data_IF_280936626342
#
_entry.id   IF_280936626342
#
_cell.length_a   1.000
_cell.length_b   1.000
_cell.length_c   1.000
_cell.angle_alpha   90.00
_cell.angle_beta   90.00
_cell.angle_gamma   90.00
#
_symmetry.space_group_name_H-M   'P 1'
#
loop_
_entity.id
_entity.type
_entity.pdbx_description
1 polymer ?
#
# COMPACT_ATOMS: atom_id res chain seq x y z
N UNK A 1 10.70 -11.33 -6.74
CA UNK A 1 10.15 -11.88 -6.98
C UNK A 1 10.71 -12.91 -8.70
N UNK A 2 11.01 -14.36 -8.28
CA UNK A 2 11.70 -14.94 -9.10
C UNK A 2 10.99 -15.27 -10.92
N UNK A 3 10.12 -14.75 -10.96
CA UNK A 3 9.69 -14.63 -12.36
C UNK A 3 10.24 -13.74 -13.16
N UNK A 4 10.35 -12.29 -12.41
CA UNK A 4 11.17 -11.17 -12.84
C UNK A 4 12.54 -11.49 -13.24
N UNK A 5 13.26 -12.21 -11.65
CA UNK A 5 14.58 -12.37 -11.93
C UNK A 5 15.01 -13.08 -13.31
N UNK A 6 13.92 -14.67 -13.42
CA UNK A 6 14.04 -14.96 -14.73
C UNK A 6 14.06 -14.31 -15.75
N UNK A 7 12.89 -13.51 -16.01
CA UNK A 7 12.84 -12.85 -17.41
C UNK A 7 13.92 -11.64 -17.52
N UNK A 8 14.69 -11.33 -16.73
CA UNK A 8 15.52 -10.26 -16.44
C UNK A 8 17.20 -10.61 -17.01
N UNK A 9 17.46 -12.19 -16.63
CA UNK A 9 18.34 -12.75 -16.82
C UNK A 9 18.15 -13.53 -18.79
N UNK A 10 17.06 -13.44 -18.90
CA UNK A 10 16.46 -14.24 -20.19
C UNK A 10 16.60 -12.92 -21.36
N UNK A 11 15.84 -11.96 -20.86
CA UNK A 11 16.36 -11.00 -21.64
C UNK A 11 17.33 -9.39 -21.29
N UNK A 12 18.53 -10.29 -20.92
CA UNK A 12 19.99 -9.76 -20.56
C UNK A 12 19.80 -8.39 -20.12
N UNK A 13 18.50 -7.44 -19.31
CA UNK A 13 18.64 -6.78 -18.94
C UNK A 13 19.26 -6.57 -17.13
N UNK A 14 19.48 -8.07 -16.30
CA UNK A 14 19.80 -8.23 -15.23
C UNK A 14 21.47 -7.52 -15.19
N UNK A 15 21.48 -7.05 -13.82
CA UNK A 15 22.39 -7.02 -13.13
C UNK A 15 22.36 -6.63 -11.37
N UNK A 16 23.14 -6.90 -10.80
CA UNK A 16 23.25 -7.19 -9.37
C UNK A 16 22.87 -5.80 -8.77
N UNK A 17 23.41 -4.21 -9.77
CA UNK A 17 22.33 -3.23 -9.21
C UNK A 17 21.19 -2.80 -8.96
N UNK A 18 20.89 -3.57 -10.33
CA UNK A 18 19.73 -3.43 -10.28
C UNK A 18 18.12 -3.66 -9.61
N UNK A 19 18.93 -4.97 -9.23
CA UNK A 19 18.36 -6.05 -7.87
C UNK A 19 18.64 -5.10 -7.11
N UNK A 20 19.21 -4.68 -6.71
CA UNK A 20 19.55 -3.72 -5.45
C UNK A 20 19.05 -2.53 -5.26
N UNK A 21 18.64 -1.90 -6.78
CA UNK A 21 17.92 -0.44 -6.74
C UNK A 21 16.21 -0.91 -6.57
N UNK A 22 15.77 -2.06 -7.29
CA UNK A 22 14.54 -2.82 -6.79
C UNK A 22 14.25 -3.59 -5.68
N UNK A 23 15.34 -3.86 -4.64
CA UNK A 23 15.28 -4.19 -3.43
C UNK A 23 14.89 -2.72 -2.66
N UNK A 24 15.00 -1.42 -2.97
CA UNK A 24 15.16 -0.62 -2.01
C UNK A 24 13.84 0.57 -2.27
N UNK A 25 13.05 -0.13 -3.60
CA UNK A 25 12.15 0.42 -4.11
C UNK A 25 10.44 -0.46 -4.02
N UNK A 26 9.56 0.31 -3.58
CA UNK A 26 8.00 -0.37 -3.53
C UNK A 26 7.41 -0.52 -4.81
N UNK A 27 8.00 0.33 -6.67
CA UNK A 27 7.83 -0.10 -7.40
C UNK A 27 8.68 -0.09 -8.04
N UNK A 28 9.04 -0.66 -9.61
CA UNK A 28 9.57 -0.55 -10.56
C UNK A 28 9.33 0.37 -11.81
N UNK A 29 7.88 1.05 -11.86
CA UNK A 29 7.61 1.79 -13.07
C UNK A 29 8.52 2.98 -13.90
N UNK A 30 9.14 3.17 -12.43
CA UNK A 30 10.35 4.44 -12.53
C UNK A 30 11.89 4.34 -13.10
N UNK A 31 12.23 2.79 -13.36
CA UNK A 31 13.45 2.38 -13.75
C UNK A 31 13.27 2.03 -14.76
N UNK A 32 14.32 2.88 -16.00
CA UNK A 32 14.24 3.06 -17.18
C UNK A 32 14.95 1.81 -17.67
N UNK A 33 16.38 1.72 -16.81
CA UNK A 33 16.97 0.01 -17.33
C UNK A 33 15.82 -0.87 -17.18
N UNK A 34 14.84 -1.07 -17.25
CA UNK A 34 14.00 -2.53 -17.19
C UNK A 34 13.00 -2.20 -18.36
N UNK A 35 12.44 -3.06 -19.24
CA UNK A 35 11.73 -2.66 -20.33
C UNK A 35 10.67 -2.30 -20.58
N UNK A 36 9.55 -1.50 -21.31
CA UNK A 36 8.57 -0.75 -20.99
C UNK A 36 7.74 -1.60 -20.96
N UNK A 37 6.98 -3.34 -21.65
CA UNK A 37 6.65 -4.45 -21.36
C UNK A 37 6.64 -5.19 -20.34
N UNK A 38 7.56 -5.37 -19.70
CA UNK A 38 8.34 -5.53 -18.21
C UNK A 38 7.41 -4.91 -17.07
N UNK A 39 7.76 -3.53 -16.80
CA UNK A 39 7.45 -2.80 -15.96
C UNK A 39 5.61 -2.68 -15.95
N UNK A 40 5.02 -2.97 -17.68
CA UNK A 40 3.61 -2.77 -17.26
C UNK A 40 3.06 -3.82 -16.59
N UNK A 41 4.11 -5.49 -16.68
CA UNK A 41 3.18 -6.55 -15.75
C UNK A 41 3.78 -6.43 -14.66
N UNK A 42 4.89 -5.87 -13.69
CA UNK A 42 5.17 -6.16 -13.08
C UNK A 42 4.54 -5.13 -11.96
N UNK A 43 3.53 -5.04 -11.96
CA UNK A 43 2.86 -3.71 -11.27
C UNK A 43 3.05 -3.90 -9.27
N UNK A 44 2.71 -3.20 -8.65
CA UNK A 44 2.78 -3.85 -7.54
C UNK A 44 1.55 -3.01 -6.43
N UNK A 45 0.99 -3.43 -5.68
CA UNK A 45 0.17 -2.53 -4.92
C UNK A 45 0.35 -1.24 -4.78
N UNK A 46 1.28 -0.74 -4.38
CA UNK A 46 1.62 1.08 -4.62
C UNK A 46 1.74 1.53 -5.52
N UNK A 47 1.41 0.77 -7.07
CA UNK A 47 0.91 1.09 -8.15
C UNK A 47 -0.24 1.41 -8.55
N UNK A 48 -1.26 1.07 -7.28
CA UNK A 48 -2.84 0.90 -8.06
C UNK A 48 -3.18 2.23 -6.94
N UNK A 49 -3.69 3.19 -7.70
CA UNK A 49 -4.31 3.53 -7.24
C UNK A 49 -5.65 3.14 -6.02
N UNK A 50 -5.74 3.74 -4.62
CA UNK A 50 -7.07 3.06 -3.79
C UNK A 50 -8.24 2.88 -4.07
N UNK A 51 -9.24 3.91 -5.28
CA UNK A 51 -10.26 3.64 -6.17
C UNK A 51 -10.05 2.20 -6.81
N UNK A 52 -8.83 1.99 -7.52
CA UNK A 52 -8.97 0.79 -8.07
C UNK A 52 -9.20 -0.52 -7.38
N UNK A 53 -8.19 -0.03 -5.86
CA UNK A 53 -8.35 -1.27 -5.09
C UNK A 53 -9.69 -1.75 -4.67
N UNK A 54 -10.54 -0.66 -4.51
CA UNK A 54 -11.87 -0.65 -3.92
C UNK A 54 -12.88 -1.21 -4.94
N UNK A 55 -12.90 -1.12 -6.28
CA UNK A 55 -13.39 -1.52 -7.43
C UNK A 55 -13.44 -2.98 -7.59
N UNK A 56 -11.96 -3.64 -7.14
CA UNK A 56 -11.60 -4.80 -7.61
C UNK A 56 -11.84 -5.45 -6.58
N UNK A 57 -12.09 -5.02 -4.84
CA UNK A 57 -12.58 -5.68 -3.76
C UNK A 57 -14.15 -5.67 -4.10
N UNK A 58 -14.82 -4.62 -4.53
CA UNK A 58 -16.29 -4.88 -5.16
C UNK A 58 -16.26 -5.62 -6.15
N UNK A 59 -16.01 -6.22 -7.04
CA UNK A 59 -16.06 -7.18 -8.26
C UNK A 59 -16.10 -8.43 -7.90
N UNK A 60 -15.46 -8.15 -6.73
CA UNK A 60 -15.42 -9.70 -6.17
C UNK A 60 -16.36 -10.15 -5.11
N UNK A 61 -16.61 -8.51 -4.61
CA UNK A 61 -17.78 -9.43 -3.31
C UNK A 61 -19.22 -9.51 -3.75
N UNK A 62 -19.62 -9.29 -5.47
CA UNK A 62 -20.73 -9.69 -5.97
C UNK A 62 -21.48 -11.00 -5.87
N UNK A 63 -20.26 -11.86 -5.65
CA UNK A 63 -20.19 -13.73 -5.75
C UNK A 63 -19.73 -14.16 -4.07
N UNK A 64 -19.82 -13.46 -3.36
CA UNK A 64 -19.34 -13.88 -2.15
C UNK A 64 -20.12 -13.29 -0.61
N UNK A 65 -20.76 -14.43 -0.22
CA UNK A 65 -21.57 -14.06 0.71
C UNK A 65 -21.19 -13.64 2.28
N UNK A 66 -20.07 -14.03 2.26
CA UNK A 66 -19.28 -13.39 3.53
C UNK A 66 -18.63 -12.03 2.88
N UNK A 67 -17.34 -11.18 3.65
CA UNK A 67 -16.55 -10.01 3.49
C UNK A 67 -15.44 -10.84 2.90
N UNK A 68 -15.20 -9.89 1.85
CA UNK A 68 -13.67 -10.07 1.11
C UNK A 68 -12.44 -9.21 2.02
N UNK A 69 -11.81 -10.01 2.48
CA UNK A 69 -10.71 -9.68 3.57
C UNK A 69 -9.37 -8.98 2.32
N UNK A 70 -9.63 -8.05 1.68
CA UNK A 70 -8.50 -7.11 0.58
C UNK A 70 -8.23 -5.98 1.56
N UNK A 71 -6.69 -5.98 1.86
CA UNK A 71 -6.19 -4.37 2.08
C UNK A 71 -6.38 -3.13 1.11
N UNK A 72 -6.90 -2.22 0.72
CA UNK A 72 -6.71 -1.00 0.19
C UNK A 72 -5.56 -0.01 0.55
N UNK A 73 -4.52 0.09 0.07
CA UNK A 73 -3.07 0.26 0.36
C UNK A 73 -3.16 2.26 -0.26
N UNK A 74 -2.93 2.63 0.55
CA UNK A 74 -2.57 4.03 0.32
C UNK A 74 -1.35 5.11 1.07
N UNK A 75 -1.08 5.88 -0.10
CA UNK A 75 0.64 6.06 0.07
C UNK A 75 0.53 7.03 1.38
N UNK A 76 1.74 7.28 2.34
CA UNK A 76 1.68 7.95 3.94
C UNK A 76 0.92 8.87 3.49
N UNK A 77 1.27 9.72 2.86
CA UNK A 77 0.42 11.64 2.45
C UNK A 77 -0.56 11.13 2.29
N UNK A 78 -1.36 10.13 2.28
CA UNK A 78 -3.29 10.14 1.84
C UNK A 78 -3.66 11.20 2.88
N UNK A 79 -4.69 12.01 2.74
CA UNK A 79 -5.50 12.99 3.34
C UNK A 79 -6.85 11.72 4.36
N UNK A 80 -7.51 12.39 5.35
CA UNK A 80 -8.10 12.08 6.07
C UNK A 80 -9.81 12.00 4.91
N UNK A 81 -9.80 12.73 3.83
CA UNK A 81 -10.56 12.68 2.78
C UNK A 81 -10.38 12.11 1.83
N UNK A 82 -8.83 11.31 1.66
CA UNK A 82 -8.93 10.15 0.26
C UNK A 82 -9.31 8.78 0.73
N UNK A 83 -8.86 8.81 2.18
CA UNK A 83 -9.90 7.76 3.30
C UNK A 83 -10.99 7.59 3.18
N UNK A 84 -11.93 8.91 3.60
CA UNK A 84 -13.29 8.63 3.55
C UNK A 84 -14.07 8.48 2.12
N UNK A 85 -13.63 8.87 1.19
CA UNK A 85 -14.04 8.46 -0.17
C UNK A 85 -14.00 7.29 -0.35
N UNK A 86 -12.56 6.47 -0.29
CA UNK A 86 -12.83 4.80 -0.67
C UNK A 86 -12.98 4.65 0.27
N UNK A 87 -13.95 4.67 1.89
CA UNK A 87 -14.45 4.03 2.53
C UNK A 87 -16.30 4.25 2.17
N UNK A 88 -16.59 5.53 1.47
CA UNK A 88 -17.74 6.18 1.06
C UNK A 88 -17.93 4.94 -0.54
N UNK A 89 -16.97 5.23 -1.27
CA UNK A 89 -16.93 4.18 -2.80
C UNK A 89 -17.23 2.84 -2.12
N UNK A 90 -16.79 2.36 -0.99
CA UNK A 90 -17.07 0.45 -0.93
C UNK A 90 -18.74 0.31 -0.06
N UNK A 91 -18.60 1.73 0.46
CA UNK A 91 -20.34 1.27 0.90
C UNK A 91 -21.33 1.80 -0.64
N UNK A 92 -21.04 2.90 -1.13
CA UNK A 92 -21.88 2.93 -2.73
C UNK A 92 -21.85 1.57 -3.60
N UNK A 93 -20.83 0.63 -3.61
CA UNK A 93 -20.25 -0.11 -4.57
C UNK A 93 -20.79 -2.01 -4.01
N UNK A 94 -21.60 -1.35 -2.92
CA UNK A 94 -21.69 -2.67 -2.23
C UNK A 94 -21.03 -4.01 -0.98
N UNK A 95 -19.55 -3.38 -0.88
CA UNK A 95 -18.64 -3.90 -0.21
C UNK A 95 -19.16 -3.99 1.59
N UNK A 96 -19.37 -5.36 1.83
CA UNK A 96 -19.77 -5.61 3.38
C UNK A 96 -18.71 -5.84 4.12
N UNK A 97 -17.26 -4.93 3.83
CA UNK A 97 -16.45 -4.47 4.75
C UNK A 97 -14.83 -3.86 3.77
N UNK A 98 -14.57 -3.09 4.32
CA UNK A 98 -13.08 -2.69 3.58
C UNK A 98 -12.15 -2.19 4.84
N UNK A 99 -10.67 -2.60 4.51
CA UNK A 99 -9.65 -2.91 5.12
C UNK A 99 -8.65 -1.85 4.41
N UNK A 100 -8.36 -0.42 5.24
CA UNK A 100 -7.37 0.23 5.15
C UNK A 100 -6.02 0.27 5.61
N UNK A 101 -5.28 0.12 4.77
CA UNK A 101 -4.10 0.19 5.47
C UNK A 101 -2.84 1.81 4.44
N UNK A 102 -2.66 2.64 5.56
CA UNK A 102 -1.92 3.99 4.93
C UNK A 102 -0.02 3.42 5.10
N UNK A 103 0.32 4.16 4.09
CA UNK A 103 1.94 3.61 4.77
C UNK A 103 2.51 4.31 5.80
N UNK A 104 3.09 3.86 6.44
CA UNK A 104 3.94 4.65 7.74
C UNK A 104 3.01 4.66 8.99
N UNK A 105 1.57 4.16 8.53
CA UNK A 105 0.33 4.61 10.14
C UNK A 105 0.91 3.86 11.10
N UNK A 106 1.94 2.54 11.03
CA UNK A 106 2.21 1.72 12.46
C UNK A 106 3.77 2.22 12.47
N UNK A 107 3.77 1.99 13.92
CA UNK A 107 5.13 1.90 14.42
C UNK A 107 6.20 1.04 13.91
N UNK A 108 5.54 -0.36 13.35
CA UNK A 108 6.06 -1.61 13.07
C UNK A 108 5.59 -1.52 11.56
N UNK A 109 6.24 -1.30 10.70
CA UNK A 109 6.03 -1.90 9.26
C UNK A 109 6.11 -2.92 8.97
N UNK A 110 4.86 -3.82 7.89
CA UNK A 110 5.07 -5.10 7.71
C UNK A 110 5.83 -5.04 6.46
N UNK A 111 5.42 -3.99 5.70
CA UNK A 111 5.89 -3.42 4.16
C UNK A 111 6.48 -2.35 4.09
N UNK A 112 7.94 -3.32 4.14
CA UNK A 112 9.16 -1.76 4.48
C UNK A 112 10.27 -2.63 3.26
N UNK A 113 10.68 -1.13 2.79
CA UNK A 113 11.65 -1.05 1.50
C UNK A 113 12.79 -1.66 2.60
N UNK A 114 14.48 -1.86 2.30
CA UNK A 114 15.42 -1.73 3.02
C UNK A 114 15.95 -0.06 3.14
N UNK A 115 15.42 0.43 2.57
CA UNK A 115 16.03 1.77 2.39
C UNK A 115 15.01 2.62 3.89
N UNK A 116 13.76 2.41 3.94
CA UNK A 116 12.72 2.47 4.84
C UNK A 116 13.03 1.44 6.06
N UNK A 117 13.91 0.56 6.40
CA UNK A 117 13.83 -0.20 7.63
C UNK A 117 15.02 0.69 8.00
N UNK A 118 16.07 1.52 7.15
CA UNK A 118 17.06 2.12 7.70
C UNK A 118 16.67 3.64 8.31
N UNK A 119 15.43 4.28 7.83
CA UNK A 119 14.60 5.07 8.27
C UNK A 119 14.32 4.94 9.41
N UNK A 120 13.40 3.96 9.42
CA UNK A 120 12.29 3.61 10.50
C UNK A 120 13.33 3.68 12.14
N UNK A 121 14.18 2.51 11.67
CA UNK A 121 15.41 2.15 12.58
C UNK A 121 16.45 3.49 13.49
N UNK A 122 16.35 4.79 12.30
CA UNK A 122 16.79 5.76 13.27
C UNK A 122 15.50 7.00 13.88
N UNK A 123 14.59 6.44 13.37
CA UNK A 123 13.19 7.77 13.82
C UNK A 123 12.96 6.81 15.13
N UNK A 124 13.25 5.10 15.68
CA UNK A 124 12.98 5.09 16.42
C UNK A 124 13.64 5.25 17.72
N UNK A 125 15.02 5.65 17.09
CA UNK A 125 15.81 5.69 18.42
C UNK A 125 15.66 6.97 18.74
N UNK A 126 14.67 8.02 18.29
CA UNK A 126 14.97 9.74 18.31
C UNK A 126 12.94 9.91 19.32
N UNK A 127 11.96 8.98 18.83
CA UNK A 127 10.98 9.23 19.19
C UNK A 127 10.60 8.45 20.48
N UNK A 128 10.87 8.82 21.58
CA UNK A 128 10.86 9.05 22.97
C UNK A 128 9.68 10.22 23.01
N UNK A 129 8.42 10.56 22.44
CA UNK A 129 7.02 11.33 22.43
C UNK A 129 6.04 10.79 23.47
N UNK A 130 5.79 11.49 24.21
CA UNK A 130 4.19 11.42 24.92
C UNK A 130 2.94 11.33 23.80
N UNK A 131 1.74 10.70 24.56
CA UNK A 131 0.57 10.02 23.39
C UNK A 131 -0.05 11.25 24.16
N UNK A 132 -0.68 11.54 22.46
CA UNK A 132 -1.91 12.69 22.22
C UNK A 132 -3.19 11.95 22.60
N UNK A 133 -3.65 12.34 23.71
CA UNK A 133 -4.97 12.19 24.06
C UNK A 133 -5.93 12.92 22.95
N UNK A 134 -6.64 12.18 21.57
CA UNK A 134 -7.63 13.20 21.62
C UNK A 134 -9.06 12.38 21.53
N UNK A 135 -10.26 11.87 22.52
CA UNK A 135 -11.36 11.55 22.77
C UNK A 135 -12.19 12.92 21.98
N UNK A 136 -12.54 12.75 21.37
CA UNK A 136 -13.73 13.47 20.73
C UNK A 136 -14.75 12.82 21.45
N UNK A 137 -15.56 13.84 22.54
CA UNK A 137 -16.80 13.37 23.26
C UNK A 137 -17.75 13.65 22.35
N UNK A 138 -18.63 12.84 22.21
CA UNK A 138 -20.06 12.98 21.37
C UNK A 138 -21.34 13.33 22.20
N UNK A 139 -21.30 14.48 22.42
CA UNK A 139 -22.49 15.07 23.10
C UNK A 139 -24.05 14.96 22.67
N UNK A 140 -23.97 13.87 21.64
CA UNK A 140 -25.49 13.28 21.55
C UNK A 140 -25.78 12.10 22.20
N UNK A 141 -24.62 11.45 23.11
CA UNK A 141 -24.86 10.46 23.98
C UNK A 141 -25.54 10.25 25.97
N UNK A 142 -25.88 11.78 26.06
CA UNK A 142 -26.31 11.60 27.42
C UNK A 142 -27.88 11.86 27.16
N UNK A 143 -28.62 10.87 26.88
CA UNK A 143 -30.25 10.01 27.21
C UNK A 143 -29.84 8.90 27.90
#
# INVERSE_FOLDING_TARGET
NPLFEKIAIEEGFYSEELMKKIASSTSIQHIEEIPEHVRRIFVTAHDISPEWHVRMQAAFQKYVDNAVSKTINFPHDASMNDIEEALLLAYRLGCKGITVYRDRSRSVQVLTTRAEEEEDRFERLDARVEPIEYYLRCEACEL
#
